data_IF_261938500168
#
_entry.id   IF_261938500168
#
_cell.length_a   1.000
_cell.length_b   1.000
_cell.length_c   1.000
_cell.angle_alpha   90.00
_cell.angle_beta   90.00
_cell.angle_gamma   90.00
#
_symmetry.space_group_name_H-M   'P 1'
#
loop_
_entity.id
_entity.type
_entity.pdbx_description
1 polymer ?
#
# COMPACT_ATOMS: atom_id res chain seq x y z
N UNK A 1 8.85 -14.88 -59.00
CA UNK A 1 7.19 -14.50 -58.46
C UNK A 1 7.63 -14.61 -57.09
N UNK A 2 6.17 -13.90 -56.14
CA UNK A 2 6.69 -13.54 -55.14
C UNK A 2 5.95 -14.11 -54.05
N UNK A 3 6.45 -15.04 -53.48
CA UNK A 3 5.68 -16.20 -52.91
C UNK A 3 5.47 -16.28 -51.55
N UNK A 4 6.14 -15.13 -50.40
CA UNK A 4 5.77 -14.28 -49.06
C UNK A 4 5.44 -13.01 -48.97
N UNK A 5 4.97 -12.55 -50.39
CA UNK A 5 4.19 -11.33 -50.32
C UNK A 5 5.31 -10.35 -49.99
N UNK A 6 6.33 -10.15 -49.87
CA UNK A 6 7.41 -8.97 -49.63
C UNK A 6 7.47 -8.44 -50.16
N UNK A 7 6.89 -8.24 -51.59
CA UNK A 7 7.16 -7.75 -52.62
C UNK A 7 8.40 -7.11 -53.01
N UNK A 8 9.50 -8.47 -52.85
CA UNK A 8 10.83 -8.40 -53.81
C UNK A 8 10.27 -9.95 -54.02
N UNK A 9 10.49 -10.33 -55.04
CA UNK A 9 10.43 -12.20 -56.26
C UNK A 9 11.60 -12.73 -56.65
N UNK A 10 12.05 -13.78 -56.12
CA UNK A 10 12.65 -14.81 -55.89
C UNK A 10 13.41 -15.23 -57.35
N UNK A 11 12.15 -14.99 -58.31
CA UNK A 11 12.47 -15.01 -60.12
C UNK A 11 11.62 -14.00 -61.08
N UNK A 12 12.36 -13.92 -61.98
CA UNK A 12 12.27 -12.62 -63.31
C UNK A 12 11.98 -13.48 -64.39
N UNK A 13 11.14 -14.87 -64.06
CA UNK A 13 10.20 -15.71 -65.19
C UNK A 13 9.14 -14.63 -65.59
N UNK A 14 9.33 -14.50 -66.84
CA UNK A 14 8.00 -13.80 -67.05
C UNK A 14 7.06 -15.13 -68.02
N UNK A 15 5.52 -14.70 -67.43
CA UNK A 15 4.47 -15.52 -68.49
C UNK A 15 3.45 -14.68 -69.65
N UNK A 16 3.26 -15.26 -70.06
CA UNK A 16 2.04 -14.38 -70.87
C UNK A 16 0.85 -14.90 -70.39
N UNK A 17 -0.18 -13.97 -70.01
CA UNK A 17 -1.18 -14.35 -69.26
C UNK A 17 -2.48 -13.08 -70.15
N UNK A 18 -3.71 -13.78 -69.96
CA UNK A 18 -4.68 -12.51 -70.32
C UNK A 18 -5.09 -11.59 -69.57
N UNK A 19 -4.58 -12.54 -67.58
CA UNK A 19 -4.78 -11.62 -66.30
C UNK A 19 -3.32 -11.81 -65.46
N UNK A 20 -3.68 -11.04 -65.06
CA UNK A 20 -1.93 -10.87 -63.67
C UNK A 20 -1.90 -12.45 -63.26
N UNK A 21 -1.37 -13.50 -63.08
CA UNK A 21 -1.31 -14.61 -62.37
C UNK A 21 -1.22 -14.31 -61.01
N UNK A 22 -1.56 -14.95 -60.20
CA UNK A 22 -1.07 -14.88 -58.76
C UNK A 22 0.43 -15.17 -58.45
N UNK A 23 0.99 -13.97 -57.44
CA UNK A 23 2.41 -13.83 -57.77
C UNK A 23 3.35 -13.11 -58.41
N UNK A 24 2.72 -12.97 -59.63
CA UNK A 24 3.45 -12.41 -60.62
C UNK A 24 3.18 -10.55 -60.65
N UNK A 25 4.72 -9.76 -61.07
CA UNK A 25 4.19 -8.16 -60.87
C UNK A 25 4.53 -7.94 -62.23
N UNK A 26 3.75 -6.67 -62.59
CA UNK A 26 3.73 -5.75 -63.94
C UNK A 26 5.38 -5.11 -64.17
N UNK A 27 6.13 -4.90 -62.57
CA UNK A 27 7.23 -3.90 -62.25
C UNK A 27 8.30 -4.99 -62.15
N UNK A 28 9.54 -4.92 -63.28
CA UNK A 28 10.43 -5.69 -62.73
C UNK A 28 11.13 -5.61 -61.29
N UNK A 29 11.52 -6.67 -60.46
CA UNK A 29 12.22 -6.28 -58.91
C UNK A 29 13.33 -5.58 -59.72
N UNK A 30 13.33 -4.35 -58.53
CA UNK A 30 15.09 -4.19 -58.60
C UNK A 30 15.81 -4.75 -57.94
N UNK A 31 16.09 -5.55 -57.55
CA UNK A 31 16.89 -6.44 -56.87
C UNK A 31 16.13 -7.67 -56.79
N UNK A 32 16.79 -9.24 -56.74
CA UNK A 32 16.01 -10.16 -56.79
C UNK A 32 16.26 -10.73 -55.16
N UNK A 33 15.52 -11.45 -54.63
CA UNK A 33 14.87 -11.78 -53.05
C UNK A 33 16.08 -13.21 -53.22
N UNK A 34 16.47 -12.69 -51.68
CA UNK A 34 17.29 -13.87 -51.19
C UNK A 34 16.82 -15.14 -50.94
N UNK A 35 15.67 -15.04 -50.36
CA UNK A 35 14.40 -15.84 -49.70
C UNK A 35 13.07 -15.63 -50.50
N UNK A 36 12.64 -16.29 -51.08
CA UNK A 36 11.19 -16.17 -52.03
C UNK A 36 10.16 -16.67 -50.77
N UNK A 37 10.75 -17.31 -49.82
CA UNK A 37 9.68 -17.93 -48.81
C UNK A 37 9.58 -17.38 -47.41
N UNK A 38 10.43 -16.66 -46.89
CA UNK A 38 10.75 -15.40 -45.75
C UNK A 38 10.85 -14.11 -45.95
N UNK A 39 9.06 -13.30 -46.00
CA UNK A 39 8.89 -11.96 -45.76
C UNK A 39 10.23 -11.14 -44.99
N UNK A 40 11.05 -11.78 -44.25
CA UNK A 40 12.24 -10.82 -43.54
C UNK A 40 13.64 -11.08 -44.38
N UNK A 41 13.72 -11.96 -44.87
CA UNK A 41 14.70 -11.91 -45.76
C UNK A 41 14.85 -11.63 -47.52
N UNK A 42 15.26 -10.11 -47.55
CA UNK A 42 15.01 -9.15 -48.39
C UNK A 42 16.36 -8.06 -48.78
N UNK A 43 16.87 -8.27 -49.90
CA UNK A 43 17.79 -6.86 -50.33
C UNK A 43 17.51 -5.71 -49.51
N UNK A 44 18.65 -5.02 -48.39
CA UNK A 44 18.49 -4.23 -47.47
C UNK A 44 17.58 -4.29 -46.25
N UNK A 45 17.28 -5.56 -46.22
CA UNK A 45 16.81 -6.24 -44.36
C UNK A 45 18.16 -5.69 -43.60
N UNK A 46 18.08 -5.31 -42.66
CA UNK A 46 18.67 -4.81 -41.52
C UNK A 46 18.71 -5.68 -40.36
N UNK A 47 19.69 -6.01 -39.73
CA UNK A 47 19.97 -7.22 -38.79
C UNK A 47 20.60 -6.73 -37.46
N UNK A 48 20.39 -6.53 -36.46
CA UNK A 48 20.72 -6.38 -35.53
C UNK A 48 21.68 -7.63 -34.66
N UNK A 49 22.93 -7.31 -33.84
CA UNK A 49 23.74 -8.31 -33.49
C UNK A 49 23.62 -8.03 -31.90
N UNK A 50 23.55 -8.79 -31.31
CA UNK A 50 23.46 -8.64 -29.31
C UNK A 50 23.01 -10.04 -29.14
N UNK A 51 23.87 -10.86 -27.90
CA UNK A 51 23.23 -11.68 -27.10
C UNK A 51 22.57 -10.92 -25.91
N UNK A 52 21.35 -11.76 -25.80
CA UNK A 52 20.89 -11.00 -24.16
C UNK A 52 21.64 -12.47 -23.39
N UNK A 53 22.08 -11.83 -22.50
CA UNK A 53 23.21 -13.23 -21.77
C UNK A 53 22.47 -13.28 -20.21
N UNK A 54 21.60 -12.71 -19.46
CA UNK A 54 20.98 -13.11 -18.54
C UNK A 54 19.64 -12.68 -18.34
N UNK A 55 18.95 -12.49 -19.98
CA UNK A 55 17.88 -12.59 -20.71
C UNK A 55 16.66 -11.57 -19.70
N UNK A 56 16.94 -10.37 -19.48
CA UNK A 56 17.22 -9.03 -18.98
C UNK A 56 16.20 -8.16 -19.85
N UNK A 57 16.38 -8.44 -21.43
CA UNK A 57 15.61 -7.96 -22.74
C UNK A 57 16.40 -7.03 -23.04
N UNK A 58 17.43 -6.33 -22.21
CA UNK A 58 18.23 -5.54 -22.62
C UNK A 58 19.26 -5.79 -23.73
N UNK A 59 20.16 -6.23 -24.27
CA UNK A 59 21.26 -6.62 -25.80
C UNK A 59 22.36 -5.79 -25.19
N UNK A 60 23.63 -6.40 -25.22
CA UNK A 60 25.00 -5.98 -24.91
C UNK A 60 26.03 -5.04 -26.27
N UNK A 61 24.90 -4.89 -27.45
CA UNK A 61 25.01 -4.21 -28.16
C UNK A 61 24.02 -3.72 -29.23
N UNK A 62 23.84 -2.67 -29.62
CA UNK A 62 22.64 -1.69 -30.77
C UNK A 62 23.47 -1.76 -32.01
N UNK A 63 24.71 -2.80 -32.14
CA UNK A 63 25.09 -2.81 -33.78
C UNK A 63 24.20 -3.48 -34.85
N UNK A 64 24.23 -3.38 -36.17
CA UNK A 64 23.43 -3.75 -36.93
C UNK A 64 24.32 -3.79 -38.41
N UNK A 65 24.04 -5.04 -39.29
CA UNK A 65 24.26 -4.88 -40.69
C UNK A 65 23.18 -5.43 -41.64
N UNK A 66 23.67 -4.52 -42.80
CA UNK A 66 22.49 -4.89 -43.75
C UNK A 66 22.58 -5.86 -44.69
N UNK A 67 22.13 -7.25 -44.39
CA UNK A 67 22.66 -7.56 -45.41
C UNK A 67 21.17 -8.78 -45.90
N UNK A 68 21.17 -9.61 -47.13
CA UNK A 68 20.14 -10.03 -47.69
C UNK A 68 19.50 -11.16 -46.61
N UNK A 69 20.32 -12.22 -46.31
CA UNK A 69 20.19 -13.48 -45.29
C UNK A 69 20.71 -12.96 -44.24
N UNK A 70 19.66 -13.61 -42.95
CA UNK A 70 20.61 -13.71 -41.57
C UNK A 70 21.85 -13.77 -41.35
N UNK A 71 22.36 -13.03 -40.83
CA UNK A 71 23.98 -13.67 -40.54
C UNK A 71 23.91 -13.88 -39.32
N UNK A 72 24.31 -15.39 -39.27
CA UNK A 72 24.57 -16.26 -37.51
C UNK A 72 24.79 -15.22 -36.09
N UNK A 73 24.24 -15.09 -35.42
CA UNK A 73 24.29 -14.64 -34.48
C UNK A 73 23.58 -12.92 -34.47
N UNK A 74 22.50 -12.53 -35.39
CA UNK A 74 21.70 -11.40 -35.63
C UNK A 74 20.34 -11.57 -35.45
N UNK A 75 19.72 -10.77 -35.29
CA UNK A 75 18.17 -10.74 -35.14
C UNK A 75 17.44 -9.68 -35.76
N UNK A 76 16.02 -9.87 -35.93
CA UNK A 76 15.24 -8.52 -36.74
C UNK A 76 14.86 -7.50 -35.53
N UNK A 77 15.07 -7.61 -34.48
CA UNK A 77 13.99 -6.88 -33.17
C UNK A 77 15.45 -6.21 -32.97
N UNK A 78 15.28 -5.02 -33.35
CA UNK A 78 16.25 -3.54 -32.50
C UNK A 78 16.46 -3.64 -31.19
N UNK A 79 17.80 -4.12 -30.68
CA UNK A 79 18.02 -3.65 -29.37
C UNK A 79 17.40 -2.26 -28.75
N UNK A 80 16.61 -2.16 -27.75
CA UNK A 80 16.30 -0.93 -27.11
C UNK A 80 16.94 -0.08 -26.23
N UNK A 81 17.89 -0.54 -26.03
CA UNK A 81 18.94 0.13 -25.26
C UNK A 81 20.46 -0.67 -25.26
N UNK A 82 21.00 -0.17 -25.49
CA UNK A 82 22.85 -1.48 -24.78
C UNK A 82 22.80 -1.23 -23.46
N UNK A 83 22.76 -2.59 -22.96
CA UNK A 83 23.06 -3.30 -21.64
C UNK A 83 24.55 -2.82 -21.22
N UNK A 84 24.28 -2.80 -19.87
CA UNK A 84 25.29 -2.13 -19.14
C UNK A 84 26.46 -3.33 -18.70
N UNK A 85 25.97 -4.16 -18.26
CA UNK A 85 26.40 -5.75 -17.75
C UNK A 85 25.15 -6.61 -18.68
N UNK A 86 25.52 -7.18 -19.39
CA UNK A 86 24.92 -8.50 -20.09
C UNK A 86 25.19 -9.66 -19.53
N UNK A 87 26.03 -9.70 -18.43
CA UNK A 87 25.71 -10.70 -17.49
C UNK A 87 25.08 -10.40 -16.05
N UNK A 88 24.57 -9.05 -16.00
CA UNK A 88 23.74 -9.54 -14.63
C UNK A 88 22.15 -8.47 -14.87
N UNK A 89 21.42 -9.42 -14.52
CA UNK A 89 19.80 -9.00 -15.03
C UNK A 89 19.08 -7.81 -14.23
N UNK A 90 20.12 -7.36 -13.71
CA UNK A 90 19.53 -6.18 -12.34
C UNK A 90 20.42 -5.38 -12.58
N UNK A 91 21.39 -5.03 -13.60
CA UNK A 91 22.19 -4.11 -14.26
C UNK A 91 21.65 -3.78 -15.38
N UNK A 92 20.60 -2.57 -15.55
CA UNK A 92 20.09 -2.35 -16.80
C UNK A 92 19.88 -0.93 -17.05
N UNK A 93 20.07 -0.17 -18.38
CA UNK A 93 19.72 1.26 -18.35
C UNK A 93 17.91 1.39 -17.83
N UNK A 94 18.20 2.40 -16.52
CA UNK A 94 16.99 3.56 -16.55
C UNK A 94 16.60 2.42 -14.72
N UNK A 95 17.86 1.58 -14.07
CA UNK A 95 18.09 0.62 -12.97
C UNK A 95 17.49 1.69 -12.12
N UNK A 96 17.05 1.32 -10.61
CA UNK A 96 16.52 2.28 -9.80
C UNK A 96 17.71 1.41 -8.69
N UNK A 97 18.45 2.52 -8.21
CA UNK A 97 19.39 2.05 -6.56
C UNK A 97 18.99 2.88 -5.40
N UNK A 98 19.15 2.61 -4.31
CA UNK A 98 18.50 3.07 -3.20
C UNK A 98 19.67 2.77 -2.30
N UNK A 99 19.87 3.90 -1.65
CA UNK A 99 20.86 4.17 -0.30
C UNK A 99 20.46 4.45 1.08
N UNK A 100 20.78 4.11 1.92
CA UNK A 100 20.32 5.18 3.45
C UNK A 100 21.22 4.90 4.60
N UNK A 101 20.55 5.48 5.53
CA UNK A 101 21.20 5.93 6.53
C UNK A 101 21.07 5.18 7.54
N UNK A 102 21.80 3.99 8.49
CA UNK A 102 21.12 3.20 9.26
C UNK A 102 21.76 3.96 10.22
N UNK A 103 21.78 4.92 11.47
CA UNK A 103 22.69 5.34 12.67
C UNK A 103 22.31 4.98 13.71
N UNK A 104 22.10 3.63 14.41
CA UNK A 104 21.66 3.17 15.11
C UNK A 104 21.71 1.24 15.28
N UNK A 105 22.10 1.04 13.84
CA UNK A 105 22.24 -0.52 12.95
C UNK A 105 21.25 -1.40 13.39
N UNK A 106 19.85 -0.39 13.52
CA UNK A 106 18.91 -1.93 13.30
C UNK A 106 18.44 -2.10 12.53
N UNK A 107 18.84 -1.99 11.30
CA UNK A 107 18.54 -2.11 9.92
C UNK A 107 17.43 -1.83 9.37
N UNK A 108 16.82 -0.85 10.11
CA UNK A 108 15.58 0.12 9.66
C UNK A 108 16.61 1.77 9.00
N UNK A 109 15.72 2.53 8.30
CA UNK A 109 16.83 3.43 7.87
C UNK A 109 15.54 4.83 8.03
N UNK A 110 16.46 5.81 9.39
CA UNK A 110 15.87 7.26 8.82
C UNK A 110 15.77 7.77 7.53
N UNK A 111 16.53 7.40 6.55
CA UNK A 111 16.49 8.18 5.14
C UNK A 111 17.00 7.20 4.36
N UNK A 112 16.20 7.32 3.44
CA UNK A 112 16.24 6.65 1.94
C UNK A 112 16.53 7.17 1.00
N UNK A 113 17.65 7.40 -0.42
CA UNK A 113 17.56 7.63 -1.20
C UNK A 113 17.76 6.84 -2.41
N UNK A 114 17.72 7.76 -3.43
CA UNK A 114 17.82 6.96 -4.76
C UNK A 114 18.34 7.97 -6.02
N UNK A 115 19.17 6.47 -6.73
CA UNK A 115 19.39 7.19 -7.79
C UNK A 115 19.60 6.40 -8.90
N UNK A 116 18.65 6.74 -10.22
CA UNK A 116 18.86 6.23 -11.69
C UNK A 116 20.30 5.70 -12.46
N UNK A 117 20.60 4.70 -12.27
CA UNK A 117 21.96 4.34 -13.06
C UNK A 117 21.81 3.34 -13.41
N UNK A 118 22.82 2.84 -14.45
CA UNK A 118 22.94 1.68 -15.50
C UNK A 118 23.54 0.28 -14.54
N UNK A 119 24.81 0.63 -14.08
CA UNK A 119 25.65 0.00 -13.18
C UNK A 119 25.08 0.05 -11.57
N UNK A 120 25.49 -0.49 -11.02
CA UNK A 120 25.70 -0.72 -9.12
C UNK A 120 26.50 0.53 -8.72
N UNK A 121 25.98 1.59 -7.97
CA UNK A 121 27.33 2.37 -7.35
C UNK A 121 27.73 1.69 -6.09
N UNK A 122 29.15 2.58 -5.65
CA UNK A 122 29.59 1.79 -4.44
C UNK A 122 28.02 2.37 -3.35
N UNK A 123 28.25 1.35 -2.59
CA UNK A 123 27.17 1.31 -1.72
C UNK A 123 25.52 1.57 -1.45
N UNK A 124 25.00 1.67 -3.10
CA UNK A 124 23.55 1.48 -3.13
C UNK A 124 23.20 0.08 -2.95
N UNK A 125 22.09 -0.66 -3.49
CA UNK A 125 21.55 -1.72 -2.98
C UNK A 125 19.87 -1.49 -3.82
N UNK A 126 19.76 -2.96 -4.85
CA UNK A 126 18.60 -2.92 -5.48
C UNK A 126 17.16 -2.68 -4.79
N UNK A 127 17.33 -3.57 -3.29
CA UNK A 127 16.42 -3.08 -2.48
C UNK A 127 16.08 -2.37 -1.51
N UNK A 128 15.28 -1.49 -1.20
CA UNK A 128 15.16 -0.24 -1.05
C UNK A 128 14.95 -0.76 0.58
N UNK A 129 15.46 0.03 1.17
CA UNK A 129 15.68 -0.29 2.69
C UNK A 129 14.08 -0.76 3.70
N UNK A 130 14.03 -0.87 4.13
CA UNK A 130 12.51 -1.22 4.86
C UNK A 130 12.50 -0.43 5.74
N UNK A 131 10.81 0.22 5.89
CA UNK A 131 10.17 1.35 6.31
C UNK A 131 10.86 2.37 6.90
N UNK A 132 10.46 3.72 6.33
CA UNK A 132 11.40 4.63 6.77
C UNK A 132 11.25 4.74 9.02
N UNK A 133 12.44 4.63 9.76
CA UNK A 133 12.87 4.48 11.00
C UNK A 133 12.01 6.00 11.31
N UNK A 134 11.63 5.73 12.67
CA UNK A 134 10.42 7.02 13.22
C UNK A 134 11.89 7.41 14.46
N UNK A 135 13.00 6.76 14.41
CA UNK A 135 13.62 7.35 15.65
C UNK A 135 15.36 6.68 15.41
N UNK A 136 15.74 7.12 14.41
CA UNK A 136 17.00 6.57 13.84
C UNK A 136 18.03 7.01 14.44
N UNK A 137 18.34 7.24 15.55
CA UNK A 137 19.20 7.31 16.47
C UNK A 137 19.10 6.02 17.95
N UNK A 138 17.80 5.65 17.69
CA UNK A 138 17.41 4.65 18.79
C UNK A 138 16.74 3.15 18.41
N UNK A 139 18.15 2.07 18.45
CA UNK A 139 17.68 0.66 17.83
C UNK A 139 16.77 0.23 18.43
N UNK A 140 15.91 0.73 19.70
CA UNK A 140 14.33 0.07 20.37
C UNK A 140 13.26 0.84 19.62
N UNK A 141 13.54 1.49 18.84
CA UNK A 141 12.17 2.02 18.56
C UNK A 141 12.34 2.15 16.71
N UNK A 142 11.56 1.37 15.90
CA UNK A 142 11.71 1.01 14.59
C UNK A 142 9.84 0.30 14.38
N UNK A 143 9.52 0.13 12.92
CA UNK A 143 8.49 -0.09 12.45
C UNK A 143 8.55 -1.81 12.89
N UNK A 144 7.30 -2.41 13.99
CA UNK A 144 7.37 -3.51 14.32
C UNK A 144 8.01 -3.51 15.78
N UNK A 145 8.45 -2.84 16.40
CA UNK A 145 9.58 -2.81 17.60
C UNK A 145 8.32 -3.52 18.58
N UNK A 146 8.81 -3.92 19.87
CA UNK A 146 7.58 -4.05 21.05
C UNK A 146 7.60 -2.66 21.61
N UNK A 147 6.26 -2.79 21.86
CA UNK A 147 5.71 -1.14 22.57
C UNK A 147 5.46 -1.64 24.35
N UNK A 148 6.22 -0.29 24.46
CA UNK A 148 5.64 0.09 25.94
C UNK A 148 4.33 0.84 26.51
N UNK A 149 3.74 -0.09 26.76
CA UNK A 149 2.52 0.54 27.41
C UNK A 149 2.42 2.15 28.13
N UNK A 150 1.76 2.43 27.53
CA UNK A 150 1.58 4.01 28.51
C UNK A 150 2.82 4.92 28.62
N UNK A 151 3.98 4.58 28.51
CA UNK A 151 4.89 6.11 28.33
C UNK A 151 4.98 6.76 27.57
N UNK A 152 4.10 7.18 26.31
CA UNK A 152 3.94 8.21 25.75
C UNK A 152 4.79 8.11 23.95
N UNK A 153 6.00 6.74 24.30
CA UNK A 153 6.29 6.67 23.19
C UNK A 153 6.17 5.54 22.14
N UNK A 154 5.82 5.95 21.15
CA UNK A 154 5.50 4.95 19.79
C UNK A 154 6.99 3.89 19.44
N UNK A 155 6.90 2.61 20.27
CA UNK A 155 7.85 1.97 19.55
C UNK A 155 8.11 1.70 18.12
N UNK A 156 7.07 1.05 17.84
CA UNK A 156 6.47 0.29 16.17
C UNK A 156 6.14 1.02 15.29
N UNK A 157 6.26 1.98 15.39
CA UNK A 157 6.00 3.38 14.71
C UNK A 157 4.82 3.52 13.57
N UNK A 158 3.59 2.56 14.47
CA UNK A 158 2.05 2.33 13.86
C UNK A 158 1.09 4.18 14.20
N UNK A 159 1.64 5.19 14.44
CA UNK A 159 1.66 6.21 14.96
C UNK A 159 0.68 6.49 16.99
N UNK A 160 0.36 5.11 17.22
CA UNK A 160 -0.32 5.27 18.78
C UNK A 160 1.05 4.57 19.79
N UNK A 161 1.45 5.23 20.92
CA UNK A 161 1.46 4.21 21.95
C UNK A 161 0.31 3.36 22.90
N UNK A 162 1.35 1.83 22.90
CA UNK A 162 -0.05 1.08 23.06
C UNK A 162 -1.03 1.44 24.68
N UNK A 163 -1.74 1.55 24.89
CA UNK A 163 -2.21 1.80 26.09
C UNK A 163 -2.74 0.26 26.56
N UNK A 164 -2.70 0.05 28.18
CA UNK A 164 -3.50 -0.90 28.84
C UNK A 164 -4.68 -0.37 29.22
N UNK A 165 -6.07 -1.80 29.50
CA UNK A 165 -6.65 -1.08 30.50
C UNK A 165 -6.43 -0.39 31.76
N UNK A 166 -6.64 0.79 31.66
CA UNK A 166 -6.73 1.31 33.42
C UNK A 166 -7.74 0.89 34.22
N UNK A 167 -7.24 0.79 35.76
CA UNK A 167 -7.82 -0.08 36.54
C UNK A 167 -9.12 0.81 36.81
N UNK A 168 -8.79 2.01 37.02
CA UNK A 168 -10.06 3.03 37.03
C UNK A 168 -10.92 2.46 35.94
N UNK A 169 -10.41 2.93 34.74
CA UNK A 169 -11.82 2.14 33.45
C UNK A 169 -12.03 0.99 33.93
N UNK A 170 -12.03 0.01 34.59
CA UNK A 170 -12.52 -1.23 34.45
C UNK A 170 -13.40 -1.31 36.14
N UNK A 171 -13.27 -0.43 37.32
CA UNK A 171 -14.01 0.22 38.61
C UNK A 171 -15.08 0.87 38.04
N UNK A 172 -14.95 1.73 37.19
CA UNK A 172 -15.94 2.44 36.09
C UNK A 172 -17.00 1.38 35.76
N UNK A 173 -16.61 0.45 35.28
CA UNK A 173 -17.52 -0.45 34.46
C UNK A 173 -18.51 -1.45 35.60
N UNK A 174 -18.14 -1.08 36.99
CA UNK A 174 -19.02 -1.93 37.96
C UNK A 174 -19.79 -0.88 38.30
N UNK A 175 -20.10 -0.23 38.24
CA UNK A 175 -20.98 0.83 38.31
C UNK A 175 -22.64 0.62 38.45
N UNK A 176 -23.58 0.39 39.39
CA UNK A 176 -24.61 -0.50 39.62
C UNK A 176 -25.52 0.65 39.56
N UNK A 177 -27.03 0.42 38.77
CA UNK A 177 -27.44 1.87 38.53
C UNK A 177 -29.42 0.66 39.44
N UNK A 178 -30.18 1.39 40.10
CA UNK A 178 -30.87 1.02 41.00
C UNK A 178 -31.83 1.62 41.69
N UNK A 179 -33.23 0.93 41.79
CA UNK A 179 -33.53 0.43 41.15
C UNK A 179 -33.69 0.16 39.27
N UNK A 180 -33.85 -0.56 38.87
CA UNK A 180 -33.98 -0.46 37.36
C UNK A 180 -34.80 -2.07 36.95
N UNK A 181 -36.15 -2.04 36.57
CA UNK A 181 -36.71 -0.95 36.40
C UNK A 181 -37.69 0.41 37.33
N UNK A 182 -37.03 1.22 36.82
CA UNK A 182 -37.56 2.48 38.21
C UNK A 182 -38.70 3.49 38.44
N UNK A 183 -39.12 3.61 38.92
CA UNK A 183 -40.49 4.69 39.38
C UNK A 183 -39.81 6.57 39.35
N UNK A 184 -39.34 6.87 40.71
CA UNK A 184 -39.72 8.47 40.58
C UNK A 184 -38.06 8.61 40.42
N UNK A 185 -37.34 7.55 40.96
CA UNK A 185 -36.16 8.04 41.79
C UNK A 185 -35.03 6.50 41.23
N UNK A 186 -33.67 6.99 40.97
CA UNK A 186 -32.51 6.01 40.40
C UNK A 186 -31.60 6.30 41.86
N UNK A 187 -30.34 5.31 41.82
CA UNK A 187 -29.39 5.11 42.54
C UNK A 187 -28.41 4.83 41.98
N UNK A 188 -26.87 5.39 42.16
CA UNK A 188 -26.31 5.32 41.45
C UNK A 188 -24.92 4.78 42.29
N UNK A 189 -24.61 3.36 42.20
CA UNK A 189 -23.46 2.96 43.56
C UNK A 189 -22.18 3.08 42.67
N UNK A 190 -21.17 3.97 43.13
CA UNK A 190 -19.54 3.95 42.77
C UNK A 190 -18.91 3.35 43.37
N UNK A 191 -17.79 2.84 42.87
CA UNK A 191 -16.18 2.40 44.13
C UNK A 191 -16.03 3.65 44.99
N UNK A 192 -15.41 3.24 45.23
CA UNK A 192 -14.84 4.41 47.11
C UNK A 192 -13.87 4.73 46.26
N UNK A 193 -12.98 4.56 45.26
CA UNK A 193 -11.82 5.51 44.67
C UNK A 193 -12.53 6.30 43.68
N UNK A 194 -13.77 6.70 43.46
CA UNK A 194 -14.71 8.11 43.44
C UNK A 194 -15.38 8.98 44.26
N UNK A 195 -14.32 9.08 46.08
CA UNK A 195 -15.31 10.02 47.17
C UNK A 195 -15.01 11.25 46.53
N UNK A 196 -15.76 11.80 47.09
CA UNK A 196 -16.23 13.88 46.43
C UNK A 196 -15.78 14.03 45.34
N UNK A 197 -16.02 13.42 44.26
CA UNK A 197 -15.73 13.81 42.80
C UNK A 197 -17.18 13.74 42.20
N UNK A 198 -17.10 14.86 40.89
CA UNK A 198 -18.67 15.42 40.16
C UNK A 198 -18.80 14.41 39.07
N UNK A 199 -20.04 14.23 39.15
CA UNK A 199 -20.71 13.44 37.55
C UNK A 199 -21.79 14.16 36.98
N UNK A 200 -21.63 14.34 35.74
CA UNK A 200 -22.86 14.72 35.20
C UNK A 200 -23.56 13.36 34.32
N UNK A 201 -24.68 13.37 35.29
CA UNK A 201 -26.02 12.36 34.87
C UNK A 201 -26.92 12.89 33.75
N UNK A 202 -26.75 12.31 32.60
CA UNK A 202 -27.55 12.55 31.31
C UNK A 202 -28.64 11.78 30.34
N UNK A 203 -29.38 11.70 30.45
CA UNK A 203 -30.77 10.19 30.62
C UNK A 203 -31.28 11.00 28.80
N UNK A 204 -30.96 9.92 27.93
CA UNK A 204 -31.73 9.81 26.65
C UNK A 204 -32.47 9.01 26.19
N UNK A 205 -34.19 9.56 25.61
CA UNK A 205 -35.12 8.83 25.23
C UNK A 205 -34.48 7.86 24.14
N UNK A 206 -35.14 6.82 23.50
CA UNK A 206 -34.59 5.49 22.67
C UNK A 206 -34.64 6.53 21.24
N UNK A 207 -35.20 7.41 21.34
CA UNK A 207 -34.67 8.69 19.89
C UNK A 207 -33.65 9.50 19.65
N UNK A 208 -32.82 9.50 20.78
CA UNK A 208 -31.77 9.75 21.69
C UNK A 208 -31.74 11.33 21.27
N UNK A 209 -33.08 11.64 21.95
CA UNK A 209 -33.42 13.15 22.86
C UNK A 209 -32.79 13.33 24.10
N UNK A 210 -32.09 14.10 24.38
CA UNK A 210 -31.62 14.12 25.80
C UNK A 210 -32.25 14.81 26.79
N UNK A 211 -33.00 14.05 27.79
CA UNK A 211 -34.60 14.34 28.34
C UNK A 211 -33.61 15.24 29.68
N UNK A 212 -32.49 14.86 30.50
CA UNK A 212 -31.90 15.06 31.60
C UNK A 212 -30.63 15.22 31.63
N UNK A 213 -30.02 16.16 32.04
CA UNK A 213 -29.18 16.72 32.06
C UNK A 213 -28.53 17.51 33.88
N UNK A 214 -28.23 17.11 34.50
CA UNK A 214 -27.75 17.27 35.83
C UNK A 214 -26.44 16.77 36.14
N UNK A 215 -25.56 17.67 37.28
CA UNK A 215 -24.51 17.64 38.02
C UNK A 215 -24.66 17.29 39.29
N UNK A 216 -23.91 16.19 39.67
CA UNK A 216 -24.25 15.67 41.10
C UNK A 216 -22.61 15.85 41.75
N UNK A 217 -22.53 15.99 42.65
CA UNK A 217 -21.33 15.61 43.58
C UNK A 217 -21.73 14.48 43.88
N UNK A 218 -20.33 13.35 44.32
CA UNK A 218 -21.03 11.82 45.08
C UNK A 218 -20.80 12.09 46.68
N UNK A 219 -21.61 11.80 47.13
CA UNK A 219 -21.59 11.13 49.01
C UNK A 219 -21.92 10.17 48.86
N UNK A 220 -20.67 9.46 49.64
CA UNK A 220 -20.85 8.15 50.39
C UNK A 220 -21.25 7.28 49.33
N UNK A 221 -20.10 7.45 48.07
CA UNK A 221 -20.33 6.60 47.47
C UNK A 221 -21.42 6.13 46.32
N UNK A 222 -22.16 7.17 46.25
CA UNK A 222 -23.89 7.03 45.89
C UNK A 222 -23.98 8.39 45.54
N UNK A 223 -24.89 8.38 44.00
CA UNK A 223 -25.82 9.48 43.62
C UNK A 223 -26.96 8.81 43.41
N UNK A 224 -27.47 9.91 44.04
CA UNK A 224 -29.63 9.82 44.13
C UNK A 224 -30.12 11.05 43.01
N UNK A 225 -30.29 9.95 41.83
CA UNK A 225 -31.38 10.82 41.13
C UNK A 225 -32.58 10.76 41.24
N UNK A 226 -32.98 12.22 41.78
CA UNK A 226 -34.74 12.50 41.49
C UNK A 226 -35.67 13.33 40.76
N UNK A 227 -36.85 13.09 40.75
CA UNK A 227 -37.67 14.14 39.66
C UNK A 227 -37.81 13.40 38.70
N UNK A 228 -37.64 12.05 38.13
CA UNK A 228 -38.02 11.35 37.34
C UNK A 228 -39.45 10.74 37.50
N UNK A 229 -40.49 11.23 38.14
CA UNK A 229 -41.76 10.92 38.13
C UNK A 229 -42.54 11.60 36.38
N UNK A 230 -41.58 12.42 35.56
CA UNK A 230 -42.21 13.55 35.41
C UNK A 230 -41.93 12.66 33.37
N UNK A 231 -40.98 11.25 33.86
CA UNK A 231 -40.51 10.51 32.84
C UNK A 231 -41.83 9.38 32.00
N UNK A 232 -42.30 9.26 30.90
CA UNK A 232 -43.44 8.45 30.21
C UNK A 232 -42.53 6.99 30.63
N UNK A 233 -43.60 5.99 30.58
CA UNK A 233 -43.42 5.02 30.79
C UNK A 233 -42.72 4.03 29.14
N UNK A 234 -41.45 4.25 29.16
CA UNK A 234 -40.32 3.74 28.52
C UNK A 234 -39.14 3.45 28.62
N UNK A 235 -38.00 2.46 27.50
CA UNK A 235 -36.88 2.35 27.87
C UNK A 235 -36.34 4.13 27.52
N UNK A 236 -35.03 4.37 28.38
CA UNK A 236 -34.23 4.96 28.34
C UNK A 236 -32.60 4.93 28.19
N UNK A 237 -31.86 5.66 27.93
CA UNK A 237 -30.35 5.63 28.31
C UNK A 237 -29.80 6.73 29.19
N UNK A 238 -29.16 6.11 30.43
CA UNK A 238 -28.44 6.26 30.78
C UNK A 238 -26.88 6.97 30.55
N UNK A 239 -26.58 8.06 30.60
CA UNK A 239 -25.03 8.03 30.46
C UNK A 239 -24.51 9.02 31.90
N UNK A 240 -23.59 7.84 32.59
CA UNK A 240 -22.71 8.97 33.40
C UNK A 240 -21.59 8.93 33.18
N UNK A 241 -21.01 10.16 33.18
CA UNK A 241 -19.61 11.01 33.01
C UNK A 241 -18.63 11.65 34.49
N UNK A 242 -17.61 11.43 34.64
CA UNK A 242 -17.20 11.39 35.81
C UNK A 242 -16.32 13.34 35.44
N UNK A 243 -16.53 13.89 35.71
CA UNK A 243 -16.34 15.57 34.80
C UNK A 243 -14.99 15.76 35.20
N UNK A 244 -14.08 15.01 36.56
CA UNK A 244 -12.62 15.26 36.30
C UNK A 244 -11.59 14.41 35.43
N UNK A 245 -12.15 13.24 35.16
CA UNK A 245 -11.47 12.72 34.18
C UNK A 245 -12.07 12.30 32.90
N UNK A 246 -13.24 12.81 32.69
CA UNK A 246 -14.33 12.73 31.31
C UNK A 246 -14.47 11.39 30.85
N UNK A 247 -14.29 10.51 31.39
CA UNK A 247 -14.82 8.85 31.11
C UNK A 247 -16.31 9.02 31.95
N UNK A 248 -16.81 8.10 30.46
CA UNK A 248 -18.25 8.00 30.49
C UNK A 248 -18.25 6.33 30.64
N UNK A 249 -20.02 6.16 30.62
CA UNK A 249 -20.34 4.94 30.75
C UNK A 249 -21.83 5.36 29.93
N UNK A 250 -22.56 4.17 29.26
CA UNK A 250 -24.11 3.84 29.36
C UNK A 250 -24.74 2.77 29.94
N UNK A 251 -25.70 3.65 30.29
CA UNK A 251 -27.05 1.60 30.51
C UNK A 251 -27.65 2.00 30.24
N UNK A 252 -29.19 1.22 30.00
CA UNK A 252 -30.34 1.33 29.99
C UNK A 252 -31.18 1.78 30.74
N UNK A 253 -31.95 2.14 31.22
CA UNK A 253 -33.17 2.22 32.14
C UNK A 253 -34.52 1.74 31.72
N UNK A 254 -35.24 1.90 32.53
CA UNK A 254 -36.59 1.21 32.23
C UNK A 254 -37.71 1.28 32.99
N UNK A 255 -38.49 2.88 32.68
CA UNK A 255 -39.48 3.36 33.07
C UNK A 255 -40.62 2.40 33.34
N UNK A 256 -41.66 1.74 34.41
CA UNK A 256 -42.74 1.51 34.60
C UNK A 256 -43.46 2.24 35.61
#
# INVERSE_FOLDING_TARGET
VDNDSDTYFGSVTSVTACEQPVGYSLTAPTADDCDDNDPNEFPGQTWYIGVDNDSDTYFGSVTSVTACEQPVGYSLTAPTADDCDDNDPNEFPGQTWYIGVDNDSDTYFGSVTSVTACEQPVGYSLTAPTADDCDDADDTIYPGAPEITNDGIDQDCDGFDQTTLDRDKLEFRNIAVTPNPFGDNINIALPLSYNNTEFSIQIFDMNGRLVIDRQYSNSNNKIKVNGLDKLDQAPYIIKIINTETGFSMMKQLIKF
#
